data_IF_292697590312
#
_entry.id   IF_292697590312
#
_cell.length_a   1.000
_cell.length_b   1.000
_cell.length_c   1.000
_cell.angle_alpha   90.00
_cell.angle_beta   90.00
_cell.angle_gamma   90.00
#
_symmetry.space_group_name_H-M   'P 1'
#
loop_
_entity.id
_entity.type
_entity.pdbx_description
1 polymer ?
#
# COMPACT_ATOMS: atom_id res chain seq x y z
N UNK A 1 2.51 -5.24 -12.44
CA UNK A 1 2.74 -5.37 -11.33
C UNK A 1 2.25 -6.52 -10.30
N UNK A 2 2.66 -7.63 -10.45
CA UNK A 2 2.15 -9.32 -9.94
C UNK A 2 2.37 -9.10 -8.53
N UNK A 3 3.03 -8.49 -7.75
CA UNK A 3 3.69 -9.00 -6.37
C UNK A 3 2.99 -9.10 -5.17
N UNK A 4 1.29 -8.94 -5.60
CA UNK A 4 0.70 -8.93 -4.41
C UNK A 4 -1.00 -9.53 -5.05
N UNK A 5 -0.99 -10.39 -5.82
CA UNK A 5 -2.34 -10.37 -6.57
C UNK A 5 -2.86 -11.50 -5.65
N UNK A 6 -4.22 -11.20 -5.26
CA UNK A 6 -5.10 -11.88 -4.38
C UNK A 6 -5.11 -13.21 -4.44
N UNK A 7 -4.98 -13.49 -5.76
CA UNK A 7 -4.87 -15.09 -6.80
C UNK A 7 -3.67 -15.80 -6.13
N UNK A 8 -2.32 -15.33 -6.03
CA UNK A 8 -1.29 -15.82 -5.77
C UNK A 8 -1.42 -16.48 -4.45
N UNK A 9 -1.78 -15.64 -3.53
CA UNK A 9 -1.84 -15.70 -1.95
C UNK A 9 -2.87 -16.91 -1.82
N UNK A 10 -4.08 -17.47 -2.85
CA UNK A 10 -4.93 -18.41 -2.58
C UNK A 10 -4.06 -19.73 -2.86
N UNK A 11 -3.52 -19.79 -4.01
CA UNK A 11 -2.57 -20.67 -5.02
C UNK A 11 -1.96 -20.96 -3.67
N UNK A 12 -0.83 -20.16 -3.27
CA UNK A 12 0.17 -20.71 -2.20
C UNK A 12 -0.42 -21.37 -0.65
N UNK A 13 -1.79 -20.51 -0.89
CA UNK A 13 -2.32 -21.45 0.66
C UNK A 13 -3.10 -22.97 0.62
N UNK A 14 -3.30 -23.15 -1.02
CA UNK A 14 -3.84 -24.36 -1.34
C UNK A 14 -2.47 -25.52 -1.39
N UNK A 15 -2.06 -24.91 -2.22
CA UNK A 15 -0.57 -25.66 -2.31
C UNK A 15 0.60 -25.57 -1.15
N UNK A 16 -0.04 -25.19 0.02
CA UNK A 16 0.75 -25.55 1.49
C UNK A 16 -0.70 -26.53 2.08
N UNK A 17 -1.71 -26.76 1.56
CA UNK A 17 -2.42 -27.80 2.29
C UNK A 17 -3.68 -27.15 3.15
N UNK A 18 -3.92 -26.16 2.93
CA UNK A 18 -4.63 -24.84 3.55
C UNK A 18 -5.92 -25.16 2.29
N UNK A 19 -7.03 -25.13 3.07
CA UNK A 19 -8.57 -24.69 2.58
C UNK A 19 -9.46 -23.37 2.71
N UNK A 20 -8.82 -22.93 1.44
CA UNK A 20 -8.84 -21.25 1.30
C UNK A 20 -10.95 -21.36 1.61
N UNK A 21 -11.18 -20.50 2.72
CA UNK A 21 -12.47 -19.96 2.84
C UNK A 21 -12.84 -18.76 2.74
N UNK A 22 -12.41 -17.67 2.55
CA UNK A 22 -12.55 -16.79 2.00
C UNK A 22 -11.62 -15.76 1.71
N UNK A 23 -11.14 -14.98 0.53
CA UNK A 23 -10.76 -13.94 -0.17
C UNK A 23 -11.29 -12.42 -0.27
N UNK A 24 -11.41 -11.71 0.14
CA UNK A 24 -11.63 -10.41 0.35
C UNK A 24 -10.69 -9.58 -0.33
N UNK A 25 -10.79 -8.63 -1.31
CA UNK A 25 -10.08 -7.62 -1.84
C UNK A 25 -10.49 -6.25 -1.14
N UNK A 26 -9.47 -5.26 -0.87
CA UNK A 26 -9.60 -3.74 -0.01
C UNK A 26 -9.08 -3.35 -1.00
N UNK A 27 -9.58 -1.87 -1.48
CA UNK A 27 -9.39 -0.70 -1.92
C UNK A 27 -9.22 0.79 -1.10
N UNK A 28 -8.50 0.67 -0.01
CA UNK A 28 -8.52 2.03 1.04
C UNK A 28 -7.81 3.07 0.48
N UNK A 29 -8.59 4.49 0.55
CA UNK A 29 -8.51 5.41 0.51
C UNK A 29 -7.64 6.37 1.55
N UNK A 30 -6.87 6.85 1.37
CA UNK A 30 -5.86 7.91 2.09
C UNK A 30 -5.51 9.01 1.83
N UNK A 31 -6.12 9.94 2.41
CA UNK A 31 -5.73 11.20 1.53
C UNK A 31 -4.56 11.98 2.67
N UNK A 32 -3.63 13.14 2.14
CA UNK A 32 -2.22 13.71 2.77
C UNK A 32 -2.92 15.31 2.30
N UNK A 33 -3.10 15.94 3.15
CA UNK A 33 -3.49 17.05 3.80
C UNK A 33 -2.52 18.47 3.12
N UNK A 34 -0.91 17.47 3.57
CA UNK A 34 -0.01 18.73 3.58
C UNK A 34 1.47 17.89 3.23
N UNK A 35 2.21 17.72 2.55
CA UNK A 35 3.62 17.24 2.01
C UNK A 35 4.06 16.87 3.81
N UNK A 36 4.30 17.48 4.63
CA UNK A 36 4.63 16.85 6.24
C UNK A 36 4.56 15.77 6.54
N UNK A 37 2.75 15.52 6.14
CA UNK A 37 2.30 14.57 6.53
C UNK A 37 2.38 13.02 5.39
N UNK A 38 2.82 13.25 4.38
CA UNK A 38 3.53 12.71 3.39
C UNK A 38 4.83 12.01 3.55
N UNK A 39 5.85 13.10 4.12
CA UNK A 39 6.80 12.70 4.59
C UNK A 39 7.01 12.10 5.47
N UNK A 40 6.18 12.32 6.86
CA UNK A 40 6.50 11.53 7.84
C UNK A 40 5.77 9.88 7.75
N UNK A 41 4.06 9.96 7.14
CA UNK A 41 4.22 8.42 6.22
C UNK A 41 5.59 7.27 5.81
N UNK A 42 6.11 8.47 4.57
CA UNK A 42 7.06 7.24 3.81
C UNK A 42 8.16 6.97 4.79
N UNK A 43 8.45 7.63 6.07
CA UNK A 43 9.39 7.63 6.95
C UNK A 43 8.81 6.15 8.03
N UNK A 44 7.80 5.97 8.53
CA UNK A 44 7.23 5.21 9.21
C UNK A 44 6.94 3.84 8.69
N UNK A 45 6.26 4.00 7.15
CA UNK A 45 5.98 3.51 6.62
C UNK A 45 6.72 2.86 5.94
N UNK A 46 8.19 2.51 6.10
CA UNK A 46 9.08 2.06 5.08
C UNK A 46 9.37 1.55 4.08
N UNK A 47 8.47 0.01 4.20
CA UNK A 47 8.47 -0.54 2.78
C UNK A 47 6.95 -0.03 1.45
N UNK A 48 6.87 1.35 1.70
CA UNK A 48 6.15 1.93 0.78
C UNK A 48 6.97 2.43 -0.41
N UNK A 49 7.99 3.03 0.52
CA UNK A 49 9.50 3.48 -0.78
C UNK A 49 10.75 2.92 -0.14
N UNK A 50 10.73 1.85 -0.20
CA UNK A 50 12.90 1.02 0.52
C UNK A 50 13.82 2.14 -0.19
N UNK A 51 14.53 2.45 1.08
CA UNK A 51 15.34 3.70 0.83
C UNK A 51 15.19 5.07 0.93
N UNK A 52 13.65 4.98 1.41
CA UNK A 52 12.97 6.99 1.27
C UNK A 52 13.83 7.34 1.87
N UNK A 53 14.49 8.69 1.90
CA UNK A 53 14.84 10.32 2.27
C UNK A 53 14.25 11.52 1.77
N UNK A 54 14.70 12.54 2.46
CA UNK A 54 13.71 13.49 2.25
C UNK A 54 14.97 13.82 1.04
N UNK A 55 16.13 13.94 1.40
CA UNK A 55 17.44 14.75 0.15
C UNK A 55 16.74 13.78 -1.21
N UNK A 56 17.09 12.26 -1.40
CA UNK A 56 16.55 11.80 -2.92
C UNK A 56 15.95 12.11 -3.13
N UNK A 57 14.55 12.75 -2.35
CA UNK A 57 13.31 12.75 -3.55
C UNK A 57 12.67 14.32 -2.86
N UNK A 58 13.74 14.75 -2.69
CA UNK A 58 13.52 16.63 -2.80
C UNK A 58 12.93 17.46 -3.54
N UNK A 59 12.92 16.88 -4.94
CA UNK A 59 12.48 17.18 -5.98
C UNK A 59 11.06 16.58 -6.18
N UNK A 60 10.82 15.64 -6.13
CA UNK A 60 9.15 15.32 -6.40
C UNK A 60 8.49 15.56 -5.15
N UNK A 61 9.16 15.72 -3.93
CA UNK A 61 8.53 16.15 -2.38
C UNK A 61 8.09 17.67 -3.10
N UNK A 62 8.70 18.54 -3.87
CA UNK A 62 8.78 19.80 -3.75
C UNK A 62 7.81 19.74 -5.15
N UNK A 63 7.63 18.90 -6.07
CA UNK A 63 5.96 19.15 -6.72
C UNK A 63 4.64 18.61 -6.41
N UNK A 64 4.71 17.59 -5.64
CA UNK A 64 4.03 16.98 -4.88
C UNK A 64 3.33 18.51 -3.85
N UNK A 65 4.15 18.82 -3.00
CA UNK A 65 4.01 19.98 -2.13
C UNK A 65 3.06 21.37 -3.54
N UNK A 66 4.01 21.88 -4.24
CA UNK A 66 2.63 22.68 -4.73
C UNK A 66 1.41 22.12 -5.73
N UNK A 67 1.34 20.87 -5.73
CA UNK A 67 -0.02 19.97 -6.20
C UNK A 67 -0.72 20.08 -5.37
N UNK A 68 -0.60 20.13 -4.22
CA UNK A 68 -1.82 19.90 -2.79
C UNK A 68 -1.77 21.26 -2.52
N UNK A 69 -0.98 22.28 -2.71
CA UNK A 69 -1.70 23.66 -2.34
C UNK A 69 -2.48 24.08 -4.14
N UNK A 70 -1.81 23.36 -4.56
CA UNK A 70 -3.15 24.52 -5.79
C UNK A 70 -4.47 23.42 -6.08
N UNK A 71 -4.00 21.85 -6.44
CA UNK A 71 -5.40 21.02 -6.88
C UNK A 71 -5.81 20.53 -5.38
N UNK A 72 -5.38 20.57 -3.97
CA UNK A 72 -5.74 20.38 -3.10
C UNK A 72 -5.29 18.88 -2.79
N UNK A 73 -5.74 17.73 -1.69
CA UNK A 73 -5.37 16.57 -0.90
C UNK A 73 -5.03 15.47 -1.80
N UNK A 74 -3.45 15.02 -1.61
CA UNK A 74 -2.96 13.95 -2.51
C UNK A 74 -3.83 12.72 -2.00
N UNK A 75 -4.25 12.34 -2.66
CA UNK A 75 -5.34 11.12 -2.57
C UNK A 75 -4.30 9.57 -2.82
N UNK A 76 -4.26 8.86 -2.03
CA UNK A 76 -3.57 7.55 -2.37
C UNK A 76 -4.55 6.62 -1.88
N UNK A 77 -4.09 5.52 -2.80
CA UNK A 77 -4.75 3.94 -2.96
C UNK A 77 -3.79 3.31 -2.09
N UNK A 78 -4.68 2.10 -1.18
CA UNK A 78 -3.85 0.74 -0.72
C UNK A 78 -4.84 -0.13 -0.81
N UNK A 79 -3.94 -1.21 -1.87
CA UNK A 79 -5.24 -2.18 -2.10
C UNK A 79 -4.49 -3.03 -1.20
N UNK A 80 -5.13 -3.93 -0.13
CA UNK A 80 -4.83 -4.83 0.70
C UNK A 80 -5.90 -6.14 0.63
N UNK A 81 -5.50 -7.44 0.65
CA UNK A 81 -6.44 -8.33 1.11
C UNK A 81 -6.61 -8.95 1.87
N UNK A 82 -7.86 -9.64 2.72
CA UNK A 82 -7.92 -10.24 3.99
C UNK A 82 -8.35 -11.78 3.31
N UNK A 83 -7.43 -13.18 3.91
CA UNK A 83 -7.67 -14.54 3.40
C UNK A 83 -8.00 -14.88 4.70
N UNK A 84 -8.72 -15.75 4.47
CA UNK A 84 -9.27 -16.51 5.96
C UNK A 84 -9.05 -17.82 5.12
N UNK A 85 -8.21 -18.79 6.07
CA UNK A 85 -8.02 -20.29 5.77
C UNK A 85 -7.43 -21.27 6.55
N UNK A 86 -8.14 -22.21 6.42
CA UNK A 86 -8.17 -23.54 7.49
C UNK A 86 -7.59 -24.93 7.17
N UNK A 87 -7.24 -25.31 8.16
CA UNK A 87 -6.28 -27.00 8.02
C UNK A 87 -7.53 -27.44 7.38
N UNK A 88 -7.62 -28.53 6.47
CA UNK A 88 -8.43 -29.69 6.68
C UNK A 88 -8.45 -30.61 7.60
N UNK A 89 -9.94 -31.16 7.87
CA UNK A 89 -9.67 -32.15 9.20
C UNK A 89 -9.52 -34.02 8.42
#
# INVERSE_FOLDING_TARGET
>A
RRGRDPEDARAAAEAAGLEVVELRLERLRTEFFDIGAVVYFLRKVIWMVPGFTVEQYRPQLAALHRKIEEEGPFLAHTTRFLIEARKPL
#
